data_IF_640106181805
#
_entry.id   IF_640106181805
#
_cell.length_a   1.000
_cell.length_b   1.000
_cell.length_c   1.000
_cell.angle_alpha   90.00
_cell.angle_beta   90.00
_cell.angle_gamma   90.00
#
_symmetry.space_group_name_H-M   'P 1'
#
loop_
_entity.id
_entity.type
_entity.pdbx_description
1 polymer ?
#
# COMPACT_ATOMS: atom_id res chain seq x y z
N UNK A 1 0.64 59.16 -17.32
CA UNK A 1 0.05 58.83 -15.92
C UNK A 1 1.44 58.07 -15.11
N UNK A 2 2.14 58.61 -14.65
CA UNK A 2 2.30 60.18 -13.73
C UNK A 2 2.11 59.50 -12.38
N UNK A 3 3.38 59.25 -11.86
CA UNK A 3 3.57 60.00 -10.59
C UNK A 3 4.74 60.97 -10.55
N UNK A 4 5.21 61.46 -9.33
CA UNK A 4 4.81 61.57 -8.24
C UNK A 4 5.09 63.06 -7.62
N UNK A 5 5.04 62.92 -5.55
CA UNK A 5 5.53 64.06 -4.76
C UNK A 5 4.28 64.53 -4.41
N UNK A 6 4.13 64.53 -2.85
CA UNK A 6 5.04 65.28 -1.68
C UNK A 6 5.02 63.97 -0.79
N UNK A 7 6.47 64.18 0.22
CA UNK A 7 7.17 65.05 0.53
C UNK A 7 6.39 66.00 1.96
N UNK A 8 7.03 65.97 3.30
CA UNK A 8 8.36 66.45 4.15
C UNK A 8 7.46 66.20 5.31
N UNK A 9 8.27 66.00 6.53
CA UNK A 9 9.98 66.00 6.68
C UNK A 9 10.44 66.21 8.46
N UNK A 10 11.38 65.67 8.89
CA UNK A 10 11.84 66.17 9.99
C UNK A 10 11.33 65.93 11.54
N UNK A 11 11.96 65.96 12.74
CA UNK A 11 13.17 65.72 13.24
C UNK A 11 13.30 65.27 14.79
N UNK A 12 14.25 64.69 15.69
CA UNK A 12 15.46 64.26 15.66
C UNK A 12 16.08 63.60 16.85
N UNK A 13 17.65 64.04 16.99
CA UNK A 13 18.42 63.20 18.03
C UNK A 13 18.06 63.61 19.42
N UNK A 14 18.58 62.78 20.40
CA UNK A 14 19.59 62.55 20.63
C UNK A 14 20.85 62.51 22.07
N UNK A 15 21.06 61.61 22.50
CA UNK A 15 22.08 61.72 24.07
C UNK A 15 22.85 60.27 24.50
N UNK A 16 23.89 60.16 24.81
CA UNK A 16 24.89 59.41 25.43
C UNK A 16 25.26 59.62 26.57
N UNK A 17 26.14 58.97 27.24
CA UNK A 17 26.86 58.61 28.44
C UNK A 17 27.00 57.25 29.04
N UNK A 18 27.94 56.43 29.70
CA UNK A 18 29.16 56.71 29.34
C UNK A 18 30.30 54.97 30.90
N UNK A 19 30.82 54.86 29.73
CA UNK A 19 32.10 54.83 30.80
C UNK A 19 31.84 52.94 31.45
N UNK A 20 32.30 51.90 30.91
CA UNK A 20 33.60 50.93 32.21
C UNK A 20 33.93 50.15 31.72
N UNK A 21 35.31 49.47 31.55
CA UNK A 21 35.89 48.36 31.33
C UNK A 21 36.55 47.37 32.28
N UNK A 22 36.66 46.36 31.83
CA UNK A 22 37.58 45.18 32.78
C UNK A 22 37.09 43.77 32.83
N UNK A 23 38.24 42.58 32.42
CA UNK A 23 38.14 41.39 32.90
C UNK A 23 38.86 40.35 33.48
N UNK A 24 38.58 39.18 33.68
CA UNK A 24 38.23 38.41 33.02
C UNK A 24 37.59 37.38 34.05
N UNK A 25 37.89 36.10 34.86
CA UNK A 25 38.96 34.89 34.32
C UNK A 25 38.02 33.62 33.73
N UNK A 26 38.35 32.35 32.84
CA UNK A 26 38.12 31.67 32.68
C UNK A 26 38.75 30.21 33.47
N UNK A 27 37.41 29.21 33.84
CA UNK A 27 37.57 28.15 34.64
C UNK A 27 37.10 27.22 33.20
N UNK A 28 37.63 25.98 33.08
CA UNK A 28 37.32 24.26 32.53
C UNK A 28 37.46 23.48 33.20
N UNK A 29 35.89 22.90 32.81
CA UNK A 29 36.00 21.61 33.41
C UNK A 29 34.78 21.08 32.35
N UNK A 30 35.04 20.22 31.61
CA UNK A 30 35.32 18.33 31.83
C UNK A 30 33.90 17.88 31.31
N UNK A 31 33.77 17.40 30.15
CA UNK A 31 32.97 16.40 29.68
C UNK A 31 31.92 15.44 30.45
N UNK A 32 30.62 15.86 30.53
CA UNK A 32 29.93 14.47 30.43
C UNK A 32 29.14 14.95 29.58
N UNK A 33 29.10 13.00 28.52
CA UNK A 33 28.68 13.09 27.35
C UNK A 33 27.19 12.89 27.63
N UNK A 34 26.06 13.74 27.49
CA UNK A 34 24.63 13.48 26.92
C UNK A 34 24.20 12.52 25.85
N UNK A 35 24.83 11.41 26.12
CA UNK A 35 24.81 10.32 24.51
C UNK A 35 23.39 10.90 24.20
N UNK A 36 23.52 10.79 22.96
CA UNK A 36 22.32 10.09 22.07
C UNK A 36 22.11 9.11 22.15
N UNK A 37 20.95 8.57 22.90
CA UNK A 37 20.72 7.03 22.38
C UNK A 37 20.33 7.07 20.64
N UNK A 38 21.41 6.29 19.99
CA UNK A 38 21.82 5.82 18.88
C UNK A 38 20.26 5.08 18.98
N UNK A 39 19.64 5.41 19.05
CA UNK A 39 18.58 3.73 18.46
C UNK A 39 19.12 3.13 17.69
N UNK A 40 19.48 1.87 17.94
CA UNK A 40 20.28 0.88 16.27
C UNK A 40 19.01 0.72 15.31
N UNK A 41 20.26 1.19 14.32
CA UNK A 41 19.64 1.39 12.95
C UNK A 41 18.46 0.58 12.58
N UNK A 42 17.22 0.83 12.65
CA UNK A 42 15.84 -0.10 12.73
C UNK A 42 16.49 -1.18 11.35
N UNK A 43 17.11 -2.29 11.44
CA UNK A 43 17.49 -3.29 10.61
C UNK A 43 15.72 -3.75 10.24
N UNK A 44 15.57 -3.43 9.36
CA UNK A 44 14.10 -3.72 8.74
C UNK A 44 14.33 -5.10 8.59
N UNK A 45 14.21 -6.23 9.41
CA UNK A 45 15.07 -7.39 9.00
C UNK A 45 13.85 -8.43 8.25
N UNK A 46 12.46 -7.91 8.44
CA UNK A 46 11.69 -8.94 7.58
C UNK A 46 11.84 -8.47 6.29
N UNK A 47 12.16 -7.32 6.14
CA UNK A 47 12.44 -7.09 4.74
C UNK A 47 14.13 -7.48 4.43
N UNK A 48 14.78 -6.85 3.85
CA UNK A 48 15.95 -8.18 3.93
C UNK A 48 16.17 -9.21 3.03
N UNK A 49 15.41 -10.29 3.89
CA UNK A 49 14.47 -11.16 3.63
C UNK A 49 14.47 -10.96 1.95
N UNK A 50 14.63 -12.67 1.12
CA UNK A 50 13.88 -13.01 0.34
C UNK A 50 13.00 -13.09 -0.54
N UNK A 51 11.79 -12.25 -1.11
CA UNK A 51 10.05 -12.04 -1.40
C UNK A 51 10.35 -12.85 -1.18
N UNK A 52 10.17 -14.61 -1.33
CA UNK A 52 9.36 -15.43 -1.14
C UNK A 52 9.38 -16.13 0.25
N UNK A 53 9.95 -15.48 1.63
CA UNK A 53 10.78 -15.94 2.47
C UNK A 53 9.24 -14.98 2.95
N UNK A 54 9.11 -13.44 2.50
CA UNK A 54 8.18 -12.57 3.20
C UNK A 54 6.59 -12.98 2.87
N UNK A 55 6.56 -13.82 1.69
CA UNK A 55 5.21 -14.13 0.98
C UNK A 55 4.84 -15.55 1.75
N UNK A 56 5.84 -16.18 2.14
CA UNK A 56 5.86 -17.59 2.84
C UNK A 56 4.95 -17.14 4.77
N UNK A 57 5.80 -15.91 5.04
CA UNK A 57 5.76 -15.68 6.16
C UNK A 57 4.12 -14.70 6.40
N UNK A 58 3.79 -14.03 5.33
CA UNK A 58 2.63 -13.70 5.05
C UNK A 58 1.54 -14.61 4.90
N UNK A 59 1.58 -15.35 4.22
CA UNK A 59 0.62 -16.43 3.72
C UNK A 59 -0.26 -17.18 5.02
N UNK A 60 -0.04 -17.10 6.12
CA UNK A 60 -0.50 -17.66 7.71
C UNK A 60 -1.36 -16.22 7.77
N UNK A 61 -1.64 -15.03 7.15
CA UNK A 61 -2.54 -13.72 7.62
C UNK A 61 -3.48 -14.09 6.80
N UNK A 62 -4.89 -13.43 6.76
CA UNK A 62 -6.14 -13.10 5.63
C UNK A 62 -5.47 -12.37 4.90
N UNK A 63 -6.31 -12.14 3.91
CA UNK A 63 -5.99 -10.83 2.56
C UNK A 63 -5.92 -9.74 2.99
N UNK A 64 -7.31 -9.45 4.35
CA UNK A 64 -7.75 -8.30 4.62
C UNK A 64 -6.54 -7.58 5.86
N UNK A 65 -5.73 -8.57 6.37
CA UNK A 65 -4.41 -8.05 7.36
C UNK A 65 -3.28 -7.94 6.04
N UNK A 66 -3.17 -8.79 5.22
CA UNK A 66 -2.34 -8.60 3.78
C UNK A 66 -2.62 -7.04 3.46
N UNK A 67 -4.05 -6.57 3.13
CA UNK A 67 -4.43 -5.06 2.60
C UNK A 67 -3.64 -4.26 3.37
N UNK A 68 -3.52 -4.48 4.68
CA UNK A 68 -4.03 -3.19 5.79
C UNK A 68 -2.21 -3.04 5.91
N UNK A 69 -1.21 -4.18 5.68
CA UNK A 69 -0.02 -3.73 5.60
C UNK A 69 0.74 -3.35 4.26
N UNK A 70 0.04 -3.14 3.12
CA UNK A 70 0.55 -2.17 2.22
C UNK A 70 0.79 -0.73 2.68
N UNK A 71 -0.12 -0.42 3.28
CA UNK A 71 0.52 1.03 4.69
C UNK A 71 1.70 1.04 5.00
N UNK A 72 2.53 0.05 5.76
CA UNK A 72 3.34 -0.20 6.11
C UNK A 72 4.81 0.66 5.61
N UNK A 73 5.28 -0.01 4.47
CA UNK A 73 6.10 0.56 3.69
C UNK A 73 6.20 0.29 1.98
N UNK A 74 7.06 0.84 0.84
CA UNK A 74 6.78 0.76 -0.24
C UNK A 74 7.00 -0.15 -0.83
N UNK A 75 8.15 -1.27 0.08
CA UNK A 75 8.77 -2.64 0.05
C UNK A 75 7.13 -3.91 0.34
N UNK A 76 6.32 -3.42 1.83
CA UNK A 76 5.84 -3.95 2.07
C UNK A 76 4.32 -4.11 0.79
N UNK A 77 4.43 -3.13 1.04
CA UNK A 77 3.30 -2.56 -0.31
C UNK A 77 3.13 -3.80 -1.43
N UNK A 78 4.09 -3.49 -2.10
CA UNK A 78 5.12 -4.41 -3.76
C UNK A 78 4.49 -5.64 -3.42
N UNK A 79 5.23 -6.19 -2.20
CA UNK A 79 4.90 -7.93 -2.19
C UNK A 79 3.33 -7.84 -1.77
N UNK A 80 2.69 -7.20 -0.62
CA UNK A 80 1.34 -7.55 -0.52
C UNK A 80 0.28 -7.17 -1.93
N UNK A 81 0.50 -6.22 -2.42
CA UNK A 81 -0.09 -6.26 -3.96
C UNK A 81 -0.10 -7.49 -5.05
N UNK A 82 1.18 -7.88 -5.03
CA UNK A 82 1.32 -8.79 -5.54
C UNK A 82 1.05 -10.53 -5.16
N UNK A 83 0.73 -10.51 -3.95
CA UNK A 83 0.28 -11.68 -2.95
C UNK A 83 -1.36 -11.31 -3.33
N UNK A 84 -2.04 -10.51 -3.05
CA UNK A 84 -3.11 -10.65 -3.72
C UNK A 84 -3.69 -10.16 -5.22
N UNK A 85 -3.31 -9.79 -5.66
CA UNK A 85 -3.22 -10.12 -6.99
C UNK A 85 -3.29 -11.69 -7.82
N UNK A 86 -2.03 -12.11 -7.15
CA UNK A 86 -2.05 -13.62 -7.17
C UNK A 86 -3.24 -14.84 -6.71
N UNK A 87 -3.80 -14.17 -5.08
CA UNK A 87 -4.87 -14.82 -4.77
C UNK A 87 -6.23 -14.70 -5.72
N UNK A 88 -6.22 -13.87 -6.55
CA UNK A 88 -7.34 -13.80 -7.48
C UNK A 88 -7.06 -14.75 -8.79
N UNK A 89 -5.72 -14.40 -9.02
CA UNK A 89 -5.64 -15.78 -10.13
C UNK A 89 -5.07 -17.24 -9.82
N UNK A 90 -5.23 -17.23 -8.26
CA UNK A 90 -5.29 -18.50 -7.79
C UNK A 90 -6.80 -18.99 -7.76
N UNK A 91 -7.90 -18.42 -7.52
CA UNK A 91 -9.43 -18.54 -7.38
C UNK A 91 -9.82 -18.75 -9.03
N UNK A 92 -9.58 -17.66 -10.32
CA UNK A 92 -9.63 -18.36 -11.69
C UNK A 92 -9.72 -19.68 -11.98
N UNK A 93 -7.79 -19.96 -11.50
CA UNK A 93 -7.61 -21.33 -12.20
C UNK A 93 -8.06 -22.39 -11.33
N UNK A 94 -8.62 -22.38 -9.96
CA UNK A 94 -9.47 -23.41 -9.19
C UNK A 94 -10.54 -23.42 -9.85
N UNK A 95 -11.32 -22.10 -10.42
CA UNK A 95 -12.65 -22.27 -10.96
C UNK A 95 -12.47 -22.66 -12.14
N UNK A 96 -11.50 -22.83 -12.92
CA UNK A 96 -11.53 -23.52 -14.11
C UNK A 96 -10.93 -24.95 -14.43
N UNK A 97 -9.98 -25.59 -13.30
CA UNK A 97 -10.26 -26.52 -13.20
C UNK A 97 -11.59 -27.68 -12.30
N UNK A 98 -12.21 -26.91 -11.64
CA UNK A 98 -13.79 -27.53 -11.10
C UNK A 98 -14.75 -27.34 -12.33
N UNK A 99 -14.40 -26.64 -13.13
CA UNK A 99 -15.41 -25.94 -14.25
C UNK A 99 -14.99 -27.31 -15.11
N UNK A 100 -13.65 -27.54 -15.30
CA UNK A 100 -13.23 -28.41 -16.49
C UNK A 100 -13.34 -29.81 -15.85
N UNK A 101 -13.35 -30.26 -14.84
CA UNK A 101 -13.85 -31.62 -14.14
C UNK A 101 -15.95 -32.05 -14.73
N UNK A 102 -15.82 -30.97 -14.30
CA UNK A 102 -17.54 -31.22 -14.30
C UNK A 102 -17.90 -31.38 -15.73
N UNK A 103 -17.63 -30.16 -16.58
CA UNK A 103 -18.33 -30.34 -17.62
C UNK A 103 -16.97 -31.48 -18.19
N UNK A 104 -16.30 -32.62 -17.95
CA UNK A 104 -16.36 -33.35 -18.97
C UNK A 104 -16.82 -34.68 -18.11
N UNK A 105 -17.63 -34.81 -17.18
CA UNK A 105 -18.62 -35.64 -17.03
C UNK A 105 -19.97 -35.95 -17.00
N UNK A 106 -20.29 -34.35 -17.73
CA UNK A 106 -21.63 -34.49 -18.11
C UNK A 106 -22.28 -35.14 -19.65
N UNK A 107 -23.39 -34.98 -19.73
CA UNK A 107 -23.54 -35.90 -21.48
C UNK A 107 -23.47 -34.64 -21.91
N UNK A 108 -23.12 -35.27 -23.42
CA UNK A 108 -23.20 -34.56 -24.60
C UNK A 108 -24.77 -33.72 -24.94
N UNK A 109 -25.38 -34.98 -24.86
CA UNK A 109 -27.00 -33.81 -25.00
C UNK A 109 -27.74 -33.19 -23.87
N UNK A 110 -28.05 -32.20 -24.36
CA UNK A 110 -28.91 -30.85 -23.08
C UNK A 110 -29.93 -31.31 -22.33
N UNK A 111 -30.52 -32.32 -23.13
CA UNK A 111 -31.85 -32.94 -22.49
C UNK A 111 -31.49 -34.22 -21.41
N UNK A 112 -30.28 -34.97 -21.43
CA UNK A 112 -29.58 -35.89 -20.72
C UNK A 112 -28.69 -35.11 -19.95
N UNK A 113 -28.02 -33.89 -20.07
CA UNK A 113 -27.51 -33.09 -19.19
C UNK A 113 -28.61 -32.77 -17.77
N UNK A 114 -29.76 -32.02 -18.12
CA UNK A 114 -30.60 -31.74 -17.48
C UNK A 114 -31.21 -32.39 -16.01
N UNK A 115 -31.31 -34.00 -16.28
CA UNK A 115 -31.13 -34.56 -15.43
C UNK A 115 -30.57 -35.28 -14.86
N UNK A 116 -29.10 -34.77 -15.31
CA UNK A 116 -27.69 -35.40 -14.23
C UNK A 116 -27.55 -34.45 -13.11
N UNK A 117 -26.93 -35.70 -12.07
CA UNK A 117 -27.05 -35.52 -10.52
C UNK A 117 -25.75 -33.83 -10.35
N UNK A 118 -24.82 -33.95 -11.53
CA UNK A 118 -23.99 -32.58 -11.64
C UNK A 118 -24.84 -31.59 -12.41
N UNK A 119 -26.12 -31.98 -12.84
CA UNK A 119 -26.83 -30.46 -13.63
C UNK A 119 -26.36 -29.01 -12.72
N UNK A 120 -27.01 -28.82 -11.58
CA UNK A 120 -27.15 -28.43 -10.64
C UNK A 120 -25.50 -27.12 -10.25
N UNK A 121 -24.44 -28.03 -10.37
CA UNK A 121 -23.37 -28.13 -10.08
C UNK A 121 -22.49 -27.24 -10.94
N UNK A 122 -22.60 -27.45 -12.27
CA UNK A 122 -22.53 -26.73 -13.65
C UNK A 122 -22.99 -25.56 -13.70
N UNK A 123 -24.23 -25.11 -13.71
CA UNK A 123 -25.60 -24.46 -13.19
C UNK A 123 -24.46 -23.02 -11.88
N UNK A 124 -24.25 -23.43 -11.11
CA UNK A 124 -23.71 -23.13 -10.04
C UNK A 124 -22.03 -22.40 -10.65
N UNK A 125 -21.32 -23.04 -11.33
CA UNK A 125 -20.17 -22.78 -11.68
C UNK A 125 -20.28 -21.92 -12.53
N UNK A 126 -21.31 -21.93 -13.77
CA UNK A 126 -21.39 -21.02 -14.78
C UNK A 126 -21.92 -19.47 -14.25
N UNK A 127 -22.98 -19.54 -13.15
CA UNK A 127 -23.14 -18.21 -12.74
C UNK A 127 -22.07 -17.93 -11.59
N UNK A 128 -20.77 -18.72 -10.67
CA UNK A 128 -19.24 -17.61 -10.27
C UNK A 128 -18.88 -17.48 -11.95
N UNK A 129 -18.32 -18.46 -12.63
CA UNK A 129 -17.53 -17.97 -13.69
C UNK A 129 -17.81 -16.65 -14.48
N UNK A 130 -19.53 -16.50 -14.33
CA UNK A 130 -19.63 -14.99 -15.00
C UNK A 130 -19.55 -14.00 -13.81
N UNK A 131 -19.48 -14.28 -12.27
CA UNK A 131 -18.77 -13.17 -11.59
C UNK A 131 -17.47 -12.97 -11.87
N UNK A 132 -16.51 -13.86 -11.71
CA UNK A 132 -15.61 -13.54 -12.06
C UNK A 132 -15.18 -13.36 -13.13
N UNK A 133 -15.56 -13.70 -14.62
CA UNK A 133 -15.50 -12.65 -15.81
C UNK A 133 -15.87 -11.17 -15.84
N UNK A 134 -16.54 -10.94 -14.78
CA UNK A 134 -17.32 -9.85 -14.58
C UNK A 134 -16.06 -8.87 -13.40
N UNK A 135 -15.46 -9.54 -13.15
CA UNK A 135 -14.48 -8.62 -12.14
C UNK A 135 -12.66 -8.39 -12.41
N UNK A 136 -13.09 -9.77 -13.43
CA UNK A 136 -11.62 -9.46 -14.31
C UNK A 136 -11.80 -8.42 -15.43
N UNK A 137 -12.54 -8.26 -16.54
CA UNK A 137 -13.14 -7.38 -17.16
C UNK A 137 -12.87 -6.09 -16.73
N UNK A 138 -13.24 -5.56 -15.21
CA UNK A 138 -13.39 -4.33 -14.62
C UNK A 138 -12.34 -4.20 -14.35
N UNK A 139 -11.29 -4.86 -13.34
CA UNK A 139 -10.07 -4.52 -12.17
C UNK A 139 -8.87 -5.07 -12.96
N UNK A 140 -8.81 -5.92 -13.85
CA UNK A 140 -7.41 -6.65 -14.36
C UNK A 140 -6.56 -5.23 -15.24
N UNK A 141 -7.25 -4.64 -16.22
CA UNK A 141 -6.63 -3.43 -16.49
C UNK A 141 -5.97 -2.56 -15.95
N UNK A 142 -6.45 -2.71 -14.66
CA UNK A 142 -6.33 -1.15 -13.32
C UNK A 142 -5.37 -2.23 -12.42
N UNK A 143 -5.26 -3.27 -12.68
CA UNK A 143 -4.43 -4.23 -11.50
C UNK A 143 -3.32 -4.20 -12.59
N UNK A 144 -2.89 -4.58 -13.94
CA UNK A 144 -1.92 -4.36 -14.89
C UNK A 144 -1.23 -2.72 -14.88
N UNK A 145 -1.94 -1.84 -14.63
CA UNK A 145 -1.65 -0.41 -14.75
C UNK A 145 -1.03 -0.23 -12.99
N UNK A 146 -0.67 -0.72 -12.38
CA UNK A 146 -0.77 -0.85 -10.72
C UNK A 146 -1.84 0.73 -10.75
N UNK A 147 -2.62 0.29 -11.06
CA UNK A 147 -3.33 1.80 -10.02
C UNK A 147 -4.56 1.51 -9.16
N UNK A 148 -4.31 -0.01 -9.31
CA UNK A 148 -5.06 -0.95 -7.60
C UNK A 148 -4.83 -2.17 -7.56
N UNK A 149 -5.18 -2.64 -6.38
CA UNK A 149 -4.69 -4.39 -6.07
C UNK A 149 -6.04 -4.77 -5.91
N UNK A 150 -6.54 -6.40 -6.31
CA UNK A 150 -7.10 -6.58 -5.54
C UNK A 150 -7.74 -6.90 -4.08
N UNK A 151 -8.57 -6.50 -3.53
CA UNK A 151 -8.76 -6.19 -2.11
C UNK A 151 -10.01 -7.38 -2.25
N UNK A 152 -10.16 -8.50 -1.47
CA UNK A 152 -11.64 -9.04 -1.23
C UNK A 152 -12.48 -8.35 -0.01
N UNK A 153 -13.49 -8.07 -0.70
CA UNK A 153 -14.08 -7.72 0.33
C UNK A 153 -14.35 -6.06 0.64
N UNK A 154 -13.42 -5.05 0.20
CA UNK A 154 -13.06 -3.63 0.50
C UNK A 154 -12.52 -2.97 -0.68
N UNK A 155 -12.86 -1.72 -0.99
CA UNK A 155 -12.44 -1.27 -2.49
C UNK A 155 -11.98 -0.06 -1.77
N UNK A 156 -10.58 0.14 -1.76
CA UNK A 156 -9.76 0.88 -0.87
C UNK A 156 -8.81 1.87 -1.80
N UNK A 157 -8.50 1.63 -2.68
CA UNK A 157 -8.05 2.21 -3.33
C UNK A 157 -8.24 3.48 -4.92
N UNK A 158 -8.70 4.55 -4.28
CA UNK A 158 -8.94 5.68 -4.95
C UNK A 158 -8.49 7.29 -4.72
N UNK A 159 -7.96 7.17 -3.83
CA UNK A 159 -7.49 8.48 -2.75
C UNK A 159 -6.49 8.71 -2.16
N UNK A 160 -5.63 7.64 -2.59
CA UNK A 160 -4.06 8.29 -1.68
C UNK A 160 -3.32 8.83 -2.68
N UNK A 161 -3.66 9.84 -3.30
CA UNK A 161 -2.09 10.80 -4.07
C UNK A 161 -2.91 12.05 -3.94
#
# INVERSE_FOLDING_TARGET
MAAPEERLVLDGEGSSLGSARLSPPTVSESHDSLASMELPPQSNTLMGLPIVAIENILSFLSYDEISQLRLVCKRMDLVCQRMLNQGFLKVERYHNLCQKQVKAQLPRRESERRNHSLARHADILAAVETRLSLLNMTFMKYVDSNLCCFIPGKFQDLLLH
#
